data_IF_828453178265
#
_entry.id   IF_828453178265
#
_cell.length_a   1.000
_cell.length_b   1.000
_cell.length_c   1.000
_cell.angle_alpha   90.00
_cell.angle_beta   90.00
_cell.angle_gamma   90.00
#
_symmetry.space_group_name_H-M   'P 1'
#
loop_
_entity.id
_entity.type
_entity.pdbx_description
1 polymer ?
#
# COMPACT_ATOMS: atom_id res chain seq x y z
N UNK A 1 -12.76 -2.84 31.44
CA UNK A 1 -12.34 -1.33 32.09
C UNK A 1 -10.73 -0.75 31.37
N UNK A 2 -11.07 0.30 30.54
CA UNK A 2 -10.28 0.89 29.16
C UNK A 2 -10.62 0.42 28.12
N UNK A 3 -11.79 0.50 27.54
CA UNK A 3 -12.51 0.46 26.09
C UNK A 3 -12.15 1.53 25.12
N UNK A 4 -11.32 1.72 24.26
CA UNK A 4 -10.42 2.14 23.36
C UNK A 4 -11.14 2.87 22.87
N UNK A 5 -12.33 2.44 22.43
CA UNK A 5 -13.83 2.86 21.86
C UNK A 5 -14.18 4.12 22.18
N UNK A 6 -14.61 3.99 23.54
CA UNK A 6 -14.97 4.98 24.44
C UNK A 6 -14.15 6.35 24.48
N UNK A 7 -12.62 5.85 24.80
CA UNK A 7 -11.85 6.51 24.88
C UNK A 7 -11.68 7.48 23.70
N UNK A 8 -11.18 6.69 22.77
CA UNK A 8 -11.81 6.92 21.08
C UNK A 8 -12.61 8.23 20.81
N UNK A 9 -13.70 7.92 21.20
CA UNK A 9 -15.08 8.84 20.99
C UNK A 9 -15.39 9.97 21.94
N UNK A 10 -14.65 9.88 23.40
CA UNK A 10 -14.13 11.13 24.27
C UNK A 10 -13.33 12.28 24.23
N UNK A 11 -12.25 11.83 23.36
CA UNK A 11 -10.98 12.46 23.34
C UNK A 11 -10.50 12.68 21.95
N UNK A 12 -11.78 12.57 20.88
CA UNK A 12 -11.88 13.05 19.45
C UNK A 12 -10.92 12.53 18.37
N UNK A 13 -10.26 11.12 18.68
CA UNK A 13 -9.42 10.78 18.45
C UNK A 13 -9.65 9.81 16.83
N UNK A 14 -10.92 9.33 16.87
CA UNK A 14 -11.21 8.66 15.21
C UNK A 14 -12.80 7.70 15.50
N UNK A 15 -13.18 7.61 14.40
CA UNK A 15 -14.67 7.43 14.28
C UNK A 15 -14.61 6.35 13.35
N UNK A 16 -15.83 5.39 13.27
CA UNK A 16 -15.86 4.11 12.14
C UNK A 16 -17.28 4.67 11.97
N UNK A 17 -17.73 4.90 10.79
CA UNK A 17 -19.48 5.18 10.00
C UNK A 17 -19.58 3.67 9.90
N UNK A 18 -21.15 4.08 9.74
CA UNK A 18 -21.53 2.20 9.36
C UNK A 18 -21.98 2.42 7.64
N UNK A 19 -21.61 3.64 6.89
CA UNK A 19 -21.38 3.50 5.27
C UNK A 19 -19.58 2.82 5.01
N UNK A 20 -19.06 2.67 5.71
CA UNK A 20 -18.21 2.16 5.38
C UNK A 20 -17.25 1.01 6.39
N UNK A 21 -18.10 0.44 6.73
CA UNK A 21 -17.60 -0.59 7.54
C UNK A 21 -16.04 -1.25 7.62
N UNK A 22 -15.43 -1.37 8.73
CA UNK A 22 -13.68 -1.84 8.82
C UNK A 22 -13.01 -0.55 8.39
N UNK A 23 -13.81 0.71 8.18
CA UNK A 23 -12.90 2.16 7.67
C UNK A 23 -12.67 2.72 8.85
N UNK A 24 -11.09 3.05 9.23
CA UNK A 24 -11.03 4.13 10.65
C UNK A 24 -10.87 5.36 10.44
N UNK A 25 -11.70 6.43 10.70
CA UNK A 25 -11.71 7.66 9.85
C UNK A 25 -10.62 8.38 11.50
N UNK A 26 -9.95 8.77 11.22
CA UNK A 26 -9.30 9.26 11.79
C UNK A 26 -9.04 10.75 11.79
N UNK A 27 -9.15 11.27 13.14
CA UNK A 27 -9.50 13.01 13.78
C UNK A 27 -7.70 13.61 13.80
N UNK A 28 -7.85 14.78 13.59
CA UNK A 28 -6.82 15.67 13.70
C UNK A 28 -5.87 15.27 14.60
N UNK A 29 -6.34 14.92 15.96
CA UNK A 29 -5.96 14.27 17.19
C UNK A 29 -5.44 13.20 17.32
N UNK A 30 -6.18 12.31 16.86
CA UNK A 30 -5.61 10.93 16.06
C UNK A 30 -4.85 10.52 15.78
N UNK A 31 -4.97 11.58 14.37
CA UNK A 31 -3.79 11.54 13.74
C UNK A 31 -2.24 11.92 14.18
N UNK A 32 -2.43 12.67 14.71
CA UNK A 32 -1.16 13.17 15.33
C UNK A 32 -0.28 12.24 16.21
N UNK A 33 -1.40 11.48 16.59
CA UNK A 33 -0.73 10.10 17.50
C UNK A 33 -0.26 9.00 17.24
N UNK A 34 -0.45 8.88 15.67
CA UNK A 34 -0.22 7.85 14.84
C UNK A 34 0.86 8.66 13.81
N UNK A 35 0.84 9.43 13.59
CA UNK A 35 1.60 9.99 13.08
C UNK A 35 3.55 9.88 14.18
N UNK A 36 3.33 10.37 15.05
CA UNK A 36 4.20 10.05 16.19
C UNK A 36 4.70 9.03 16.01
N UNK A 37 3.90 7.50 16.39
CA UNK A 37 4.36 6.66 16.53
C UNK A 37 5.14 5.89 15.04
N UNK A 38 4.82 6.52 13.77
CA UNK A 38 4.94 6.13 12.50
C UNK A 38 6.65 6.57 12.23
N UNK A 39 6.57 7.94 12.87
CA UNK A 39 7.56 8.93 12.48
C UNK A 39 9.06 8.12 13.75
N UNK A 40 8.66 7.44 14.86
CA UNK A 40 9.80 6.73 15.84
C UNK A 40 9.74 5.45 15.16
N UNK A 41 9.17 5.02 14.21
CA UNK A 41 9.45 3.12 13.56
C UNK A 41 10.38 4.08 11.94
N UNK A 42 10.26 4.96 11.91
CA UNK A 42 11.12 5.49 11.04
C UNK A 42 12.41 5.61 11.09
N UNK A 43 12.85 6.63 12.51
CA UNK A 43 13.63 6.86 12.68
C UNK A 43 14.66 5.40 12.93
N UNK A 44 13.79 4.17 13.73
CA UNK A 44 14.48 3.01 14.34
C UNK A 44 14.64 2.11 12.98
N UNK A 45 13.57 2.00 11.61
CA UNK A 45 14.33 1.51 10.49
C UNK A 45 15.82 2.25 9.72
N UNK A 46 15.89 3.91 9.93
CA UNK A 46 17.02 4.33 9.40
C UNK A 46 18.15 3.93 10.26
N UNK A 47 18.12 3.55 11.48
CA UNK A 47 19.30 3.37 12.04
C UNK A 47 19.59 1.80 12.47
N UNK A 48 18.51 0.79 11.55
CA UNK A 48 18.86 -0.20 11.47
C UNK A 48 19.23 -0.36 10.43
N UNK A 49 19.84 0.40 8.89
CA UNK A 49 19.69 0.30 7.58
C UNK A 49 19.04 -0.16 7.18
N UNK A 50 17.97 -0.30 7.18
CA UNK A 50 16.48 -0.43 6.37
C UNK A 50 16.39 0.87 5.08
N UNK A 51 15.87 0.03 4.19
CA UNK A 51 15.54 1.04 2.89
C UNK A 51 13.88 1.44 2.94
N UNK A 52 13.10 2.42 3.40
CA UNK A 52 11.81 2.79 2.96
C UNK A 52 11.49 2.93 1.70
N UNK A 53 10.92 1.94 1.58
CA UNK A 53 10.08 1.34 -0.16
C UNK A 53 8.50 1.50 -0.01
N UNK A 54 8.13 2.49 -0.70
CA UNK A 54 6.72 2.35 -1.25
C UNK A 54 6.01 1.61 -2.77
N UNK A 55 5.51 0.53 -2.07
CA UNK A 55 4.51 -0.36 -2.87
C UNK A 55 3.10 0.59 -3.82
N UNK A 56 3.25 -0.09 -4.59
CA UNK A 56 1.29 0.09 -5.62
C UNK A 56 0.47 -0.57 -4.31
N UNK A 57 -0.68 -0.16 -4.45
CA UNK A 57 -1.77 -0.59 -3.10
C UNK A 57 -2.82 -1.50 -3.94
N UNK A 58 -2.86 -1.47 -5.78
CA UNK A 58 -3.78 -2.11 -6.46
C UNK A 58 -2.54 -3.03 -7.60
N UNK A 59 -2.54 -4.38 -7.68
CA UNK A 59 -1.76 -5.18 -8.18
C UNK A 59 -3.13 -5.62 -9.48
N UNK A 60 -2.44 -6.01 -10.43
CA UNK A 60 -3.10 -7.22 -11.54
C UNK A 60 -3.34 -8.19 -11.02
N UNK A 61 -4.77 -8.91 -11.35
CA UNK A 61 -4.84 -10.34 -11.10
C UNK A 61 -3.52 -10.73 -11.76
N UNK A 62 -3.78 -11.18 -12.86
CA UNK A 62 -2.14 -12.08 -13.13
C UNK A 62 -0.75 -11.81 -12.40
N UNK A 63 -0.67 -11.25 -11.52
CA UNK A 63 0.27 -10.92 -10.81
C UNK A 63 0.06 -12.04 -9.32
N UNK A 64 -0.88 -11.73 -9.19
CA UNK A 64 -1.63 -12.62 -8.02
C UNK A 64 -1.57 -14.17 -8.40
N UNK A 65 -1.89 -14.14 -9.32
CA UNK A 65 -1.97 -15.83 -9.93
C UNK A 65 -0.34 -16.38 -10.24
N UNK A 66 0.61 -15.33 -10.62
CA UNK A 66 1.61 -15.92 -10.72
C UNK A 66 2.52 -15.83 -9.86
N UNK A 67 1.89 -15.50 -8.59
CA UNK A 67 2.36 -15.84 -7.28
C UNK A 67 1.96 -17.02 -5.73
N UNK A 68 0.81 -17.26 -6.92
CA UNK A 68 0.11 -18.42 -6.38
C UNK A 68 -0.92 -18.16 -4.82
N UNK A 69 -1.36 -16.93 -4.65
CA UNK A 69 -1.56 -16.09 -3.85
C UNK A 69 -3.51 -16.12 -4.18
N UNK A 70 -3.63 -16.47 -5.39
CA UNK A 70 -4.94 -16.11 -6.24
C UNK A 70 -5.90 -17.21 -5.66
N UNK A 71 -5.50 -18.31 -5.57
CA UNK A 71 -6.62 -19.16 -4.96
C UNK A 71 -6.96 -19.19 -3.67
N UNK A 72 -6.36 -18.60 -2.68
CA UNK A 72 -6.31 -18.43 -1.24
C UNK A 72 -6.69 -17.00 -0.41
N UNK A 73 -6.79 -15.97 -1.40
CA UNK A 73 -7.32 -14.53 -1.21
C UNK A 73 -8.17 -14.40 -2.25
N UNK A 74 -8.69 -14.89 -3.38
CA UNK A 74 -9.20 -14.22 -3.92
C UNK A 74 -11.40 -13.76 -3.82
N UNK A 75 -11.89 -14.43 -2.42
CA UNK A 75 -12.91 -13.66 -1.63
C UNK A 75 -12.34 -12.69 -0.93
N UNK A 76 -11.23 -11.89 -0.45
CA UNK A 76 -10.99 -10.95 0.17
C UNK A 76 -10.55 -10.20 -0.43
N UNK A 77 -10.20 -10.07 -1.66
CA UNK A 77 -10.11 -9.21 -2.80
C UNK A 77 -11.35 -8.23 -3.02
N UNK A 78 -11.16 -6.65 -2.74
CA UNK A 78 -11.87 -5.78 -3.40
C UNK A 78 -11.80 -5.75 -5.04
N UNK A 79 -12.82 -5.64 -5.34
CA UNK A 79 -12.98 -5.83 -7.23
C UNK A 79 -13.09 -4.41 -7.65
N UNK A 80 -11.76 -3.59 -8.15
CA UNK A 80 -12.07 -2.27 -9.08
C UNK A 80 -12.20 -2.70 -10.34
N UNK A 81 -13.00 -1.89 -11.17
CA UNK A 81 -13.38 -1.67 -12.32
C UNK A 81 -12.28 -1.03 -12.96
N UNK A 82 -11.68 -0.03 -12.16
CA UNK A 82 -10.74 0.86 -13.24
C UNK A 82 -9.39 0.30 -13.50
N UNK A 83 -8.88 -1.03 -13.32
CA UNK A 83 -8.02 -1.45 -13.74
C UNK A 83 -7.63 -1.45 -15.35
N UNK A 84 -8.75 -1.72 -15.80
CA UNK A 84 -8.56 -2.02 -17.88
C UNK A 84 -8.52 -0.87 -18.56
N UNK A 85 -8.89 0.51 -18.06
CA UNK A 85 -8.69 2.24 -18.79
C UNK A 85 -7.17 2.59 -18.40
N UNK A 86 -6.22 2.64 -17.06
CA UNK A 86 -5.31 2.45 -16.93
C UNK A 86 -4.57 2.21 -17.60
N UNK A 87 -4.10 1.45 -17.50
CA UNK A 87 -2.93 0.67 -18.11
C UNK A 87 -2.74 0.69 -20.08
N UNK A 88 -3.60 1.51 -20.56
CA UNK A 88 -3.46 1.79 -21.77
C UNK A 88 -2.90 3.62 -22.26
N UNK A 89 -3.03 4.07 -21.07
CA UNK A 89 -2.78 5.81 -20.93
C UNK A 89 -1.58 5.48 -20.85
N UNK A 90 -0.48 4.34 -20.12
CA UNK A 90 0.43 4.79 -19.84
C UNK A 90 1.64 4.07 -20.61
N UNK A 91 0.88 2.81 -21.71
CA UNK A 91 1.74 2.39 -22.67
C UNK A 91 2.32 3.48 -23.55
N UNK A 92 1.38 4.32 -24.19
CA UNK A 92 1.21 5.39 -25.00
C UNK A 92 1.91 6.45 -24.47
N UNK A 93 2.70 6.65 -22.97
CA UNK A 93 3.18 7.94 -22.99
C UNK A 93 5.01 7.53 -22.36
N UNK A 94 5.50 6.37 -22.58
CA UNK A 94 6.43 5.58 -22.30
C UNK A 94 7.47 6.00 -23.49
N UNK A 95 8.93 6.87 -23.01
CA UNK A 95 10.12 7.09 -24.36
C UNK A 95 10.44 5.49 -24.67
N UNK A 96 10.74 5.13 -25.47
CA UNK A 96 11.15 3.65 -25.53
C UNK A 96 12.37 3.38 -25.34
N UNK A 97 12.57 2.11 -24.92
CA UNK A 97 13.50 1.69 -24.26
C UNK A 97 15.04 2.40 -24.31
N UNK A 98 15.49 2.84 -23.06
CA UNK A 98 17.10 3.24 -23.25
C UNK A 98 17.97 2.25 -23.77
N UNK A 99 18.86 2.34 -24.68
CA UNK A 99 20.00 1.55 -24.75
C UNK A 99 20.62 0.39 -24.00
N UNK A 100 20.72 1.18 -22.95
CA UNK A 100 21.87 0.52 -22.32
C UNK A 100 21.75 -0.71 -21.35
N UNK A 101 20.58 -1.40 -21.15
CA UNK A 101 19.79 -2.56 -21.28
C UNK A 101 19.89 -4.01 -21.47
N UNK A 102 20.47 -4.36 -22.73
CA UNK A 102 20.48 -5.10 -23.36
C UNK A 102 21.94 -5.72 -23.69
N UNK A 103 22.62 -5.49 -22.70
CA UNK A 103 24.23 -6.10 -22.84
C UNK A 103 24.79 -6.33 -21.37
N UNK A 104 24.02 -7.30 -20.91
CA UNK A 104 24.26 -7.61 -19.65
C UNK A 104 24.32 -9.40 -19.85
N UNK A 105 23.86 -10.00 -20.96
CA UNK A 105 22.83 -11.10 -20.56
C UNK A 105 24.17 -12.10 -21.93
N UNK A 106 24.98 -11.80 -22.33
CA UNK A 106 26.52 -12.72 -22.81
C UNK A 106 27.65 -12.53 -22.08
N UNK A 107 28.46 -13.66 -22.25
CA UNK A 107 29.26 -13.81 -20.51
C UNK A 107 29.26 -13.74 -19.15
N UNK A 108 29.30 -14.98 -19.06
CA UNK A 108 29.89 -15.91 -18.14
C UNK A 108 29.79 -17.48 -18.59
N UNK A 109 31.27 -18.47 -18.16
CA UNK A 109 31.21 -19.07 -18.73
C UNK A 109 30.37 -20.35 -18.34
#
# INVERSE_FOLDING_TARGET
>A
KRDHRRLGRELDLFHMDEHSPGTVFRHPKGWTVWQAVEQYMRAVYRDNGYQEVKGPQILDKGLWEKTGHWDKYREQHVHDRIGKARLRAQADELPGPHPDLQARHQELP
#
